data_IF_213768026402
#
_entry.id   IF_213768026402
#
_cell.length_a   1.000
_cell.length_b   1.000
_cell.length_c   1.000
_cell.angle_alpha   90.00
_cell.angle_beta   90.00
_cell.angle_gamma   90.00
#
_symmetry.space_group_name_H-M   'P 1'
#
loop_
_entity.id
_entity.type
_entity.pdbx_description
1 polymer ?
#
# COMPACT_ATOMS: atom_id res chain seq x y z
N UNK A 1 32.57 -6.86 -9.36
CA UNK A 1 31.37 -7.98 -8.96
C UNK A 1 31.58 -9.49 -9.00
N UNK A 2 32.39 -9.47 -10.63
CA UNK A 2 32.67 -10.88 -10.97
C UNK A 2 33.20 -11.70 -10.03
N UNK A 3 34.85 -10.99 -9.54
CA UNK A 3 35.12 -11.22 -8.76
C UNK A 3 35.01 -11.88 -7.25
N UNK A 4 33.66 -11.28 -7.08
CA UNK A 4 33.32 -11.21 -5.29
C UNK A 4 32.36 -12.81 -5.35
N UNK A 5 31.88 -12.86 -6.76
CA UNK A 5 30.68 -13.66 -7.28
C UNK A 5 31.63 -14.97 -7.87
N UNK A 6 32.27 -15.47 -8.38
CA UNK A 6 33.54 -16.52 -8.11
C UNK A 6 34.06 -16.64 -6.82
N UNK A 7 34.13 -15.94 -5.33
CA UNK A 7 34.50 -16.76 -4.49
C UNK A 7 36.74 -15.99 -4.35
N UNK A 8 37.00 -15.17 -5.68
CA UNK A 8 37.84 -14.70 -5.69
C UNK A 8 38.22 -13.81 -4.80
N UNK A 9 37.62 -12.60 -4.30
CA UNK A 9 37.18 -12.09 -2.96
C UNK A 9 36.05 -12.84 -2.38
N UNK A 10 36.79 -12.60 -1.04
CA UNK A 10 35.71 -13.10 -0.25
C UNK A 10 34.86 -11.76 1.00
N UNK A 11 35.30 -10.56 0.38
CA UNK A 11 34.65 -9.19 1.30
C UNK A 11 35.01 -8.08 0.46
N UNK A 12 33.50 -7.29 -0.14
CA UNK A 12 33.13 -6.25 -0.42
C UNK A 12 32.74 -5.38 0.17
N UNK A 13 33.10 -4.09 -0.33
CA UNK A 13 33.08 -2.49 0.20
C UNK A 13 32.30 -2.04 -0.38
N UNK A 14 31.27 -1.74 -0.02
CA UNK A 14 30.27 -1.04 -1.07
C UNK A 14 29.41 0.23 -0.07
N UNK A 15 29.12 1.22 -1.09
CA UNK A 15 28.20 2.42 -0.55
C UNK A 15 26.69 1.40 -0.45
N UNK A 16 25.72 1.83 0.27
CA UNK A 16 24.19 1.47 -0.18
C UNK A 16 23.50 1.32 -1.66
N UNK A 17 23.99 2.27 -2.65
CA UNK A 17 23.70 2.57 -3.82
C UNK A 17 23.79 1.36 -4.36
N UNK A 18 24.99 1.18 -4.25
CA UNK A 18 26.17 -0.37 -5.22
C UNK A 18 25.69 -1.41 -4.42
N UNK A 19 25.17 -1.64 -3.04
CA UNK A 19 24.95 -3.02 -2.45
C UNK A 19 23.16 -2.90 -3.13
N UNK A 20 22.42 -2.35 -3.38
CA UNK A 20 21.20 -2.09 -3.49
C UNK A 20 20.98 -3.39 -4.44
N UNK A 21 21.36 -2.97 -5.73
CA UNK A 21 21.59 -3.43 -7.10
C UNK A 21 22.23 -4.80 -6.79
N UNK A 22 22.87 -5.61 -6.29
CA UNK A 22 23.59 -6.44 -6.08
C UNK A 22 23.18 -7.78 -5.75
N UNK A 23 22.87 -8.62 -7.21
CA UNK A 23 22.06 -10.18 -6.78
C UNK A 23 23.37 -10.65 -6.67
N UNK A 24 23.83 -10.94 -5.21
CA UNK A 24 24.86 -11.87 -4.66
C UNK A 24 24.39 -13.00 -4.01
N UNK A 25 24.71 -14.33 -4.74
CA UNK A 25 24.33 -15.74 -3.58
C UNK A 25 25.24 -15.51 -2.75
N UNK A 26 24.83 -16.09 -1.67
CA UNK A 26 25.61 -16.92 -0.50
C UNK A 26 26.16 -15.93 0.15
N UNK A 27 25.66 -14.61 0.34
CA UNK A 27 26.30 -13.82 1.27
C UNK A 27 25.83 -13.81 3.16
N UNK A 28 26.87 -14.79 3.97
CA UNK A 28 27.22 -15.41 4.84
C UNK A 28 26.85 -13.98 6.01
N UNK A 29 27.44 -12.80 5.96
CA UNK A 29 27.29 -11.68 7.06
C UNK A 29 27.74 -10.42 6.00
N UNK A 30 26.69 -9.16 6.57
CA UNK A 30 26.71 -8.10 6.55
C UNK A 30 27.27 -7.13 7.43
N UNK A 31 27.58 -6.19 7.19
CA UNK A 31 28.12 -5.26 8.36
C UNK A 31 27.81 -4.19 7.70
N UNK A 32 27.39 -3.22 8.83
CA UNK A 32 27.32 -1.56 8.31
C UNK A 32 28.41 -0.65 8.95
N UNK A 33 29.16 -0.11 7.99
CA UNK A 33 30.38 0.70 8.09
C UNK A 33 29.26 2.19 8.07
N UNK A 34 29.37 2.59 9.27
CA UNK A 34 28.97 4.22 9.58
C UNK A 34 30.58 5.22 9.24
N UNK A 35 30.68 5.51 7.96
CA UNK A 35 32.03 6.26 7.88
C UNK A 35 31.11 8.03 8.20
N UNK A 36 31.84 8.60 9.18
CA UNK A 36 31.67 9.47 9.67
C UNK A 36 31.99 10.74 8.59
N UNK A 37 30.54 11.30 8.14
CA UNK A 37 30.92 12.51 6.95
C UNK A 37 32.00 13.75 7.11
N UNK A 38 32.69 14.06 6.60
CA UNK A 38 33.01 15.15 7.15
C UNK A 38 32.62 16.67 6.53
N UNK A 39 32.51 17.99 7.65
CA UNK A 39 32.17 18.82 7.54
C UNK A 39 31.89 19.30 6.12
N UNK A 40 31.13 19.53 5.36
CA UNK A 40 30.54 19.88 3.90
C UNK A 40 29.60 21.50 4.56
N UNK A 41 31.00 22.40 4.94
CA UNK A 41 30.43 23.80 5.37
C UNK A 41 29.48 24.65 4.09
N UNK A 42 28.31 24.56 3.86
CA UNK A 42 27.28 25.27 3.21
C UNK A 42 27.49 26.36 3.78
N UNK A 43 27.53 27.73 2.95
CA UNK A 43 27.26 28.82 2.92
C UNK A 43 25.73 29.43 3.11
N UNK A 44 25.02 29.64 4.18
CA UNK A 44 23.74 29.81 4.93
C UNK A 44 22.83 30.79 3.19
N UNK A 45 22.06 30.05 2.50
CA UNK A 45 21.32 31.31 1.62
C UNK A 45 19.89 31.77 2.64
N UNK A 46 20.45 33.17 3.19
CA UNK A 46 19.46 33.77 4.03
C UNK A 46 17.91 33.41 3.67
N UNK A 47 17.18 34.11 4.47
CA UNK A 47 15.40 34.07 5.04
C UNK A 47 14.60 34.95 4.04
N UNK A 48 13.60 34.02 3.11
CA UNK A 48 12.36 35.35 2.68
C UNK A 48 12.02 35.97 3.37
N UNK A 49 11.71 37.39 3.73
CA UNK A 49 10.87 38.41 3.82
C UNK A 49 9.38 37.79 4.06
N UNK A 50 8.37 38.90 5.09
CA UNK A 50 7.25 38.33 4.85
C UNK A 50 6.34 39.57 4.29
N UNK A 51 5.61 38.41 3.13
CA UNK A 51 4.36 39.32 2.35
C UNK A 51 3.26 39.98 3.35
N UNK A 52 2.41 41.23 2.70
CA UNK A 52 1.47 41.48 3.61
C UNK A 52 0.37 40.61 2.90
N UNK A 53 -0.94 41.24 3.62
CA UNK A 53 -2.06 40.55 2.85
C UNK A 53 -2.57 41.51 1.83
N UNK A 54 -3.12 40.93 0.75
CA UNK A 54 -3.74 42.12 0.41
C UNK A 54 -5.98 40.93 -0.33
N UNK A 55 -6.42 42.04 -0.60
CA UNK A 55 -7.84 41.42 -1.03
C UNK A 55 -8.54 41.09 -1.76
N UNK A 56 -9.40 40.70 -1.82
CA UNK A 56 -10.61 40.22 -2.63
C UNK A 56 -11.14 40.67 -3.73
N UNK A 57 -10.70 40.10 -5.08
CA UNK A 57 -11.51 40.65 -6.54
C UNK A 57 -11.55 39.30 -7.45
N UNK A 58 -12.16 38.87 -7.52
CA UNK A 58 -12.87 38.62 -9.04
C UNK A 58 -12.74 38.26 -10.19
N UNK A 59 -13.10 37.06 -10.76
CA UNK A 59 -13.66 37.26 -12.16
C UNK A 59 -12.57 37.40 -13.11
N UNK A 60 -12.41 35.59 -14.07
CA UNK A 60 -12.74 35.62 -14.96
C UNK A 60 -12.41 33.64 -15.81
N UNK A 61 -12.99 33.27 -16.13
CA UNK A 61 -12.92 32.04 -17.14
C UNK A 61 -12.49 32.88 -18.24
N UNK A 62 -11.24 32.33 -18.82
CA UNK A 62 -10.15 32.17 -20.34
C UNK A 62 -9.73 30.80 -20.22
N UNK A 63 -10.62 29.91 -21.41
CA UNK A 63 -10.05 29.05 -22.21
C UNK A 63 -8.58 29.22 -23.06
N UNK A 64 -7.74 28.81 -23.08
CA UNK A 64 -6.19 29.21 -23.61
C UNK A 64 -5.91 27.92 -23.34
N UNK A 65 -5.74 26.72 -24.84
CA UNK A 65 -4.81 26.20 -25.16
C UNK A 65 -4.03 27.13 -25.85
N UNK A 66 -2.79 26.57 -25.33
CA UNK A 66 -1.37 27.75 -25.88
C UNK A 66 0.05 26.98 -25.28
N UNK A 67 0.61 26.36 -26.10
CA UNK A 67 2.03 25.83 -26.00
C UNK A 67 2.78 27.45 -26.48
N UNK A 68 3.62 27.38 -25.29
CA UNK A 68 4.68 28.36 -25.11
C UNK A 68 5.91 28.51 -24.69
N UNK A 69 7.20 27.59 -24.88
CA UNK A 69 8.36 28.05 -24.34
C UNK A 69 8.46 29.77 -24.17
N UNK A 70 9.09 29.97 -22.76
CA UNK A 70 9.34 31.50 -22.63
C UNK A 70 10.65 30.93 -21.63
N UNK A 71 11.88 31.22 -22.17
CA UNK A 71 13.47 31.68 -21.71
C UNK A 71 13.57 32.62 -20.89
N UNK A 72 13.22 32.90 -19.72
CA UNK A 72 13.37 34.16 -18.67
C UNK A 72 14.54 34.20 -18.43
N UNK A 73 15.82 34.69 -19.02
CA UNK A 73 16.78 35.39 -18.75
C UNK A 73 16.40 36.25 -18.06
N UNK A 74 17.23 36.87 -16.03
CA UNK A 74 16.91 37.51 -15.31
C UNK A 74 18.37 38.05 -14.45
N UNK A 75 18.91 39.11 -14.85
CA UNK A 75 19.86 39.50 -14.44
C UNK A 75 19.89 39.47 -12.85
N UNK A 76 20.70 39.08 -12.29
CA UNK A 76 20.80 39.02 -10.90
C UNK A 76 22.16 40.40 -10.64
N UNK A 77 21.59 41.77 -10.20
CA UNK A 77 22.81 42.66 -9.49
C UNK A 77 22.45 42.58 -8.34
N UNK A 78 24.19 42.85 -7.97
CA UNK A 78 24.60 42.28 -6.93
C UNK A 78 25.09 43.65 -5.72
N UNK A 79 24.06 43.20 -4.95
CA UNK A 79 24.25 44.26 -3.84
C UNK A 79 24.32 43.55 -2.28
N UNK A 80 25.61 44.03 -2.32
CA UNK A 80 26.80 44.09 -1.21
C UNK A 80 26.19 44.09 0.38
N UNK A 81 25.79 43.41 1.23
CA UNK A 81 25.98 44.18 2.66
C UNK A 81 26.37 43.29 3.67
N UNK A 82 27.73 44.08 4.48
CA UNK A 82 27.87 43.58 5.37
C UNK A 82 27.33 43.37 6.54
N UNK A 83 27.26 42.14 6.75
CA UNK A 83 26.25 41.66 8.27
C UNK A 83 26.96 41.40 8.92
N UNK A 84 27.54 41.28 9.99
CA UNK A 84 28.55 41.28 10.78
C UNK A 84 28.13 39.25 11.48
N UNK A 85 29.29 38.73 11.52
CA UNK A 85 28.99 36.99 12.10
C UNK A 85 29.23 36.92 13.75
N UNK A 86 27.41 36.53 14.30
CA UNK A 86 27.69 35.95 15.61
C UNK A 86 27.79 34.52 14.94
N UNK A 87 28.86 33.85 15.23
CA UNK A 87 28.94 32.42 15.18
C UNK A 87 27.70 31.66 16.47
N UNK A 88 26.52 31.31 15.21
CA UNK A 88 25.83 30.42 16.18
C UNK A 88 26.80 28.99 16.63
N UNK A 89 26.65 28.75 16.97
CA UNK A 89 27.16 27.61 17.76
C UNK A 89 26.11 26.01 17.26
N UNK A 90 26.36 25.72 16.03
CA UNK A 90 25.25 25.17 15.34
C UNK A 90 25.41 23.54 15.45
N UNK A 91 25.12 22.98 16.55
CA UNK A 91 24.93 21.88 17.10
C UNK A 91 24.39 20.75 16.10
N UNK A 92 25.46 19.67 15.71
CA UNK A 92 24.48 18.78 14.68
C UNK A 92 23.71 17.76 15.37
N UNK A 93 22.86 17.87 15.28
CA UNK A 93 21.87 16.61 15.79
C UNK A 93 21.37 15.73 14.49
N UNK A 94 21.98 14.70 14.58
CA UNK A 94 21.67 13.96 13.31
C UNK A 94 19.92 13.27 13.63
N UNK A 95 19.03 13.49 13.09
CA UNK A 95 17.68 13.18 13.46
C UNK A 95 17.64 11.82 13.08
N UNK A 96 18.08 11.01 13.60
CA UNK A 96 17.96 9.62 14.00
C UNK A 96 16.68 9.22 13.87
N UNK A 97 15.89 8.59 13.40
CA UNK A 97 14.70 8.17 13.25
C UNK A 97 14.26 7.19 14.46
N UNK A 98 13.09 7.99 15.36
CA UNK A 98 12.38 7.52 16.19
C UNK A 98 12.56 5.63 16.58
N UNK A 99 12.02 5.07 15.80
CA UNK A 99 12.16 3.67 15.47
C UNK A 99 13.67 2.70 15.52
N UNK A 100 14.59 3.71 14.55
CA UNK A 100 16.19 3.11 14.71
C UNK A 100 16.89 3.59 15.84
N UNK A 101 16.32 4.54 16.71
CA UNK A 101 16.85 4.75 17.97
C UNK A 101 16.15 3.67 18.98
N UNK A 102 15.11 3.45 18.56
CA UNK A 102 14.34 2.10 19.93
C UNK A 102 15.11 1.02 19.52
N UNK A 103 15.48 0.68 17.92
CA UNK A 103 16.03 -0.61 17.57
C UNK A 103 17.56 -0.69 18.21
N UNK A 104 18.45 0.33 18.41
CA UNK A 104 20.16 0.46 18.93
C UNK A 104 19.98 0.42 20.61
N UNK A 105 19.19 1.27 21.58
CA UNK A 105 18.18 1.08 22.54
C UNK A 105 17.79 0.10 22.83
N UNK A 106 17.33 -0.79 22.03
CA UNK A 106 17.19 -2.44 22.95
C UNK A 106 17.18 -2.73 23.72
N UNK A 107 16.56 -2.91 24.61
CA UNK A 107 17.51 -4.22 26.13
C UNK A 107 16.22 -5.22 25.41
N UNK A 108 15.58 -5.90 24.80
CA UNK A 108 14.62 -6.57 24.97
C UNK A 108 14.95 -7.43 23.60
N UNK A 109 14.53 -8.68 23.53
CA UNK A 109 14.36 -9.14 21.69
C UNK A 109 14.60 -8.16 20.78
N UNK A 110 15.42 -8.09 20.31
CA UNK A 110 15.70 -7.33 18.76
C UNK A 110 14.72 -7.53 17.55
N UNK A 111 13.75 -8.59 17.33
CA UNK A 111 12.92 -9.26 16.71
C UNK A 111 11.53 -8.69 17.66
N UNK A 112 11.18 -7.96 18.22
CA UNK A 112 10.09 -7.36 18.79
C UNK A 112 9.90 -6.12 18.19
N UNK A 113 11.14 -5.59 17.93
CA UNK A 113 11.03 -4.24 17.59
C UNK A 113 10.95 -3.77 15.79
N UNK A 114 11.35 -4.60 14.84
CA UNK A 114 10.82 -4.71 13.51
C UNK A 114 9.21 -5.46 13.69
N UNK A 115 8.67 -6.19 14.40
CA UNK A 115 7.62 -6.66 14.13
C UNK A 115 6.31 -5.68 15.26
N UNK A 116 7.14 -5.12 16.33
CA UNK A 116 6.14 -3.85 16.04
C UNK A 116 5.82 -3.21 14.93
N UNK A 117 7.04 -2.27 14.46
CA UNK A 117 7.23 -1.40 13.22
C UNK A 117 6.46 -2.03 12.69
N UNK A 118 6.35 -3.40 11.95
CA UNK A 118 6.20 -3.59 10.70
C UNK A 118 4.45 -4.34 10.80
N UNK A 119 4.05 -4.14 12.31
CA UNK A 119 2.81 -4.93 12.32
C UNK A 119 3.01 -6.50 12.05
N UNK A 120 4.21 -6.84 12.35
CA UNK A 120 4.11 -8.43 12.15
C UNK A 120 3.50 -9.38 13.49
N UNK A 121 2.62 -10.38 13.04
CA UNK A 121 1.87 -11.24 13.98
C UNK A 121 2.96 -11.59 15.48
N UNK A 122 2.50 -11.80 15.97
CA UNK A 122 3.63 -12.72 17.13
C UNK A 122 4.40 -13.90 16.65
N UNK A 123 5.31 -13.40 16.68
CA UNK A 123 6.30 -14.98 16.40
C UNK A 123 6.17 -15.82 18.02
N UNK A 124 5.84 -17.26 17.73
CA UNK A 124 6.16 -18.43 19.02
C UNK A 124 7.28 -18.64 18.78
N UNK A 125 8.32 -17.64 19.44
CA UNK A 125 9.64 -17.71 20.03
C UNK A 125 9.85 -19.38 20.49
N UNK A 126 9.85 -20.19 19.57
CA UNK A 126 10.14 -22.04 20.18
C UNK A 126 11.20 -21.61 20.91
N UNK A 127 12.00 -22.28 22.08
CA UNK A 127 13.09 -21.83 22.84
C UNK A 127 14.53 -22.52 22.31
N UNK A 128 14.14 -23.19 21.30
CA UNK A 128 14.80 -24.24 20.38
C UNK A 128 15.60 -23.64 19.31
N UNK A 129 15.34 -22.45 18.88
CA UNK A 129 16.10 -22.07 17.70
C UNK A 129 17.34 -21.12 18.83
N UNK A 130 18.45 -22.02 18.10
CA UNK A 130 19.84 -22.17 18.79
C UNK A 130 20.78 -20.37 18.92
N UNK A 131 19.83 -19.10 18.50
CA UNK A 131 20.08 -18.14 18.09
C UNK A 131 18.97 -17.16 17.60
N UNK A 132 18.71 -16.25 19.01
CA UNK A 132 17.75 -15.60 18.67
C UNK A 132 17.99 -13.93 18.10
N UNK A 133 18.73 -13.23 18.71
CA UNK A 133 19.68 -12.39 18.60
C UNK A 133 20.82 -11.93 19.72
N UNK A 134 21.60 -10.88 20.05
CA UNK A 134 22.41 -10.45 21.18
C UNK A 134 21.59 -10.40 22.42
N UNK A 135 20.22 -9.79 22.26
CA UNK A 135 20.00 -8.95 23.81
C UNK A 135 19.42 -10.84 24.11
N UNK A 136 18.35 -11.74 23.37
CA UNK A 136 18.29 -12.93 23.95
C UNK A 136 19.58 -13.64 24.54
N UNK A 137 20.66 -13.62 23.85
CA UNK A 137 21.85 -14.66 24.40
C UNK A 137 22.38 -14.31 25.76
N UNK A 138 22.37 -12.87 25.85
CA UNK A 138 23.08 -11.89 26.87
C UNK A 138 21.82 -12.74 28.54
N UNK A 139 20.76 -12.56 27.79
CA UNK A 139 19.58 -12.45 29.11
C UNK A 139 19.77 -14.94 29.23
N UNK A 140 20.02 -15.56 28.27
CA UNK A 140 19.87 -16.64 28.51
C UNK A 140 21.88 -17.51 29.25
N UNK A 141 22.49 -15.95 28.80
CA UNK A 141 24.00 -16.05 29.89
C UNK A 141 23.96 -15.47 30.96
N UNK A 142 23.35 -14.92 31.33
CA UNK A 142 23.43 -13.98 32.67
C UNK A 142 21.92 -15.28 33.24
N UNK A 143 20.90 -15.85 32.88
CA UNK A 143 20.20 -17.39 33.61
C UNK A 143 21.24 -17.96 34.01
N UNK A 144 21.93 -18.26 33.28
CA UNK A 144 22.80 -19.39 33.15
C UNK A 144 23.97 -19.61 34.16
N UNK A 145 23.96 -18.33 34.94
CA UNK A 145 25.11 -18.26 35.88
C UNK A 145 24.49 -18.47 37.13
N UNK A 146 24.69 -19.16 38.32
CA UNK A 146 24.27 -19.82 39.16
C UNK A 146 24.75 -18.83 40.06
N UNK A 147 23.62 -18.27 40.72
CA UNK A 147 23.86 -17.18 41.76
C UNK A 147 24.88 -17.10 42.75
N UNK A 148 26.12 -17.58 42.82
CA UNK A 148 27.53 -18.07 43.36
C UNK A 148 27.72 -17.00 44.37
N UNK A 149 26.77 -16.16 44.43
CA UNK A 149 26.76 -14.89 45.70
C UNK A 149 25.99 -15.51 47.36
N UNK A 150 26.18 -15.80 48.11
CA UNK A 150 25.40 -15.92 49.20
C UNK A 150 25.84 -17.46 50.45
N UNK A 151 26.96 -17.32 50.54
CA UNK A 151 27.10 -18.01 51.68
C UNK A 151 26.99 -17.70 52.86
N UNK A 152 25.32 -17.62 53.32
CA UNK A 152 24.74 -17.90 54.66
C UNK A 152 24.41 -19.11 54.88
N UNK A 153 25.54 -19.17 55.88
CA UNK A 153 25.00 -20.83 56.79
C UNK A 153 24.03 -20.90 57.09
N UNK A 154 23.03 -21.94 57.18
CA UNK A 154 21.80 -22.40 58.10
C UNK A 154 21.75 -23.95 57.90
N UNK A 155 21.95 -24.70 58.78
CA UNK A 155 21.97 -25.94 58.58
C UNK A 155 20.58 -26.71 58.44
N UNK A 156 20.35 -27.87 57.68
CA UNK A 156 19.18 -28.45 57.17
C UNK A 156 18.04 -29.14 58.22
N UNK A 157 16.65 -29.12 57.70
CA UNK A 157 15.75 -29.18 58.82
C UNK A 157 15.23 -30.30 57.46
N UNK A 158 14.76 -31.46 57.57
CA UNK A 158 14.40 -32.42 56.65
C UNK A 158 12.50 -32.15 56.46
N UNK A 159 12.30 -31.94 55.47
CA UNK A 159 10.69 -31.50 55.18
C UNK A 159 10.19 -32.52 53.39
N UNK A 160 10.17 -33.71 53.52
CA UNK A 160 8.76 -34.50 53.09
C UNK A 160 8.77 -33.91 51.44
N UNK A 161 9.15 -34.79 50.62
CA UNK A 161 8.17 -34.63 49.10
C UNK A 161 6.80 -35.11 49.20
N UNK A 162 5.83 -34.05 48.70
CA UNK A 162 5.14 -35.10 48.03
C UNK A 162 4.86 -34.53 46.38
N UNK A 163 5.04 -35.88 46.03
CA UNK A 163 4.66 -35.42 44.19
C UNK A 163 3.53 -35.48 44.07
N UNK A 164 2.59 -34.24 42.99
CA UNK A 164 1.25 -34.22 42.73
C UNK A 164 1.92 -33.49 41.17
N UNK A 165 1.96 -34.10 39.80
CA UNK A 165 1.73 -33.47 38.74
C UNK A 165 0.28 -33.65 38.52
N UNK A 166 0.32 -32.10 38.45
CA UNK A 166 -1.31 -31.84 37.96
C UNK A 166 -1.16 -31.54 36.59
N UNK A 167 -1.26 -32.32 35.47
CA UNK A 167 -1.91 -32.09 34.15
C UNK A 167 -3.00 -31.36 34.38
N UNK A 168 -3.18 -29.91 33.75
CA UNK A 168 -3.74 -28.92 33.69
C UNK A 168 -4.33 -29.34 31.84
N UNK A 169 -5.58 -29.98 31.69
CA UNK A 169 -6.56 -29.88 30.44
C UNK A 169 -6.18 -28.49 30.08
N UNK A 170 -6.10 -28.23 28.73
CA UNK A 170 -6.32 -26.78 27.98
C UNK A 170 -7.43 -26.51 27.09
N UNK A 171 -8.59 -26.40 27.59
CA UNK A 171 -9.87 -26.46 26.99
C UNK A 171 -9.54 -25.80 26.02
N UNK A 172 -10.35 -26.28 24.69
CA UNK A 172 -10.28 -25.86 23.29
C UNK A 172 -11.04 -24.99 23.56
N UNK A 173 -11.04 -23.52 23.27
CA UNK A 173 -11.52 -22.47 22.99
C UNK A 173 -11.84 -22.29 21.36
N UNK A 174 -12.52 -22.61 20.56
CA UNK A 174 -12.86 -21.93 19.12
C UNK A 174 -12.92 -21.01 19.46
N UNK A 175 -11.74 -19.96 18.52
CA UNK A 175 -11.57 -18.75 18.36
C UNK A 175 -12.73 -18.66 17.08
N UNK A 176 -13.67 -18.03 16.51
CA UNK A 176 -14.17 -17.45 15.74
C UNK A 176 -13.50 -16.93 14.56
N UNK A 177 -12.39 -17.60 13.66
CA UNK A 177 -11.84 -16.71 12.57
C UNK A 177 -12.70 -15.63 11.69
N UNK A 178 -12.66 -14.26 11.67
CA UNK A 178 -12.91 -13.38 10.96
C UNK A 178 -12.17 -13.28 10.46
N UNK A 179 -12.25 -13.95 8.99
CA UNK A 179 -11.35 -13.53 7.95
C UNK A 179 -11.62 -11.83 7.31
N UNK A 180 -11.06 -10.79 7.53
CA UNK A 180 -10.78 -9.79 8.42
C UNK A 180 -9.30 -9.22 7.91
N UNK A 181 -8.72 -8.92 6.48
CA UNK A 181 -8.10 -7.97 6.36
C UNK A 181 -7.63 -8.13 4.88
N UNK A 182 -8.00 -7.12 3.78
CA UNK A 182 -7.60 -6.65 3.13
C UNK A 182 -6.50 -6.07 2.83
N UNK A 183 -5.58 -6.47 2.05
CA UNK A 183 -3.94 -6.30 2.63
C UNK A 183 -3.64 -4.94 1.33
N UNK A 184 -4.90 -3.96 1.48
CA UNK A 184 -4.49 -3.13 0.10
C UNK A 184 -4.32 -1.57 1.20
N UNK A 185 -4.64 -1.69 2.36
CA UNK A 185 -4.20 -0.44 3.38
C UNK A 185 -3.44 -0.21 4.28
N UNK A 186 -2.13 0.81 3.71
CA UNK A 186 -1.09 1.15 4.85
C UNK A 186 -1.54 1.25 6.13
N UNK A 187 -0.60 0.48 7.17
CA UNK A 187 -0.77 0.31 8.77
C UNK A 187 -1.07 2.44 8.90
N UNK A 188 -1.37 2.72 10.39
CA UNK A 188 -1.04 3.73 10.76
C UNK A 188 0.18 4.94 10.71
N UNK A 189 1.29 3.60 10.06
CA UNK A 189 2.59 4.08 10.13
C UNK A 189 3.06 4.08 8.36
N UNK A 190 2.35 4.57 7.85
CA UNK A 190 2.08 4.85 5.98
C UNK A 190 2.81 3.20 5.37
N UNK A 191 2.89 2.21 6.65
CA UNK A 191 3.57 0.44 5.85
C UNK A 191 3.04 -0.40 5.66
N UNK A 192 3.12 -0.68 3.97
CA UNK A 192 2.45 -2.09 3.57
C UNK A 192 2.21 -3.62 4.76
N UNK A 193 2.18 -4.24 5.30
CA UNK A 193 2.04 -5.07 6.13
C UNK A 193 3.04 -6.03 4.72
N UNK A 194 4.16 -6.61 5.39
CA UNK A 194 5.00 -7.69 4.82
C UNK A 194 4.66 -9.35 4.15
N UNK A 195 3.68 -9.61 5.09
CA UNK A 195 3.30 -11.21 4.91
C UNK A 195 2.18 -11.19 3.98
N UNK A 196 2.68 -11.16 2.79
CA UNK A 196 2.01 -12.26 1.99
C UNK A 196 1.70 -13.69 2.37
N UNK A 197 0.44 -14.20 3.10
CA UNK A 197 0.51 -15.25 3.62
C UNK A 197 0.69 -16.23 2.50
N UNK A 198 1.13 -16.23 1.13
CA UNK A 198 0.58 -17.20 0.00
C UNK A 198 2.28 -18.12 0.55
N UNK A 199 2.97 -17.52 1.32
CA UNK A 199 4.52 -17.95 1.36
C UNK A 199 4.08 -19.43 2.36
N UNK A 200 2.93 -19.81 2.81
CA UNK A 200 2.91 -20.47 3.97
C UNK A 200 2.53 -22.37 4.16
N UNK A 201 2.85 -22.75 3.27
CA UNK A 201 2.38 -24.15 3.66
C UNK A 201 3.06 -25.17 2.92
N UNK A 202 3.33 -24.57 1.59
CA UNK A 202 3.96 -26.01 0.82
C UNK A 202 5.49 -25.46 -0.02
N UNK A 203 5.94 -24.20 0.52
CA UNK A 203 7.43 -23.90 -0.35
C UNK A 203 8.08 -23.45 1.06
N UNK A 204 7.73 -23.18 1.89
CA UNK A 204 8.78 -23.02 3.06
C UNK A 204 8.89 -24.61 4.00
N UNK A 205 10.03 -24.04 4.40
CA UNK A 205 11.10 -23.76 4.28
C UNK A 205 11.88 -23.94 3.03
N UNK A 206 11.77 -24.10 1.72
CA UNK A 206 12.30 -24.67 0.68
C UNK A 206 13.36 -23.48 0.03
N UNK A 207 14.23 -24.12 -0.77
CA UNK A 207 15.02 -22.66 -1.39
C UNK A 207 13.99 -21.90 -2.56
N UNK A 208 12.73 -22.82 -2.93
CA UNK A 208 12.35 -21.88 -4.05
C UNK A 208 11.54 -20.51 -3.53
N UNK A 209 11.87 -19.52 -4.23
CA UNK A 209 11.52 -18.23 -4.39
C UNK A 209 10.28 -17.73 -5.48
N UNK A 210 9.74 -17.25 -4.80
CA UNK A 210 8.41 -16.94 -5.77
C UNK A 210 8.89 -16.93 -6.80
N UNK A 211 10.11 -16.01 -7.59
CA UNK A 211 10.32 -15.48 -9.14
C UNK A 211 10.93 -17.31 -9.57
N UNK A 212 11.49 -18.22 -8.72
CA UNK A 212 11.72 -19.80 -9.14
C UNK A 212 10.61 -20.68 -9.77
N UNK A 213 9.33 -20.08 -8.47
CA UNK A 213 8.01 -20.95 -8.76
C UNK A 213 7.72 -20.20 -10.21
N UNK A 214 7.54 -18.93 -10.52
CA UNK A 214 6.58 -18.65 -11.78
C UNK A 214 7.57 -17.29 -11.94
N UNK A 215 8.07 -17.53 -13.16
CA UNK A 215 9.07 -16.64 -13.60
C UNK A 215 8.32 -15.43 -14.55
N UNK A 216 8.87 -14.61 -14.49
CA UNK A 216 8.57 -13.32 -15.76
C UNK A 216 8.08 -13.63 -17.03
N UNK A 217 9.00 -14.08 -17.35
CA UNK A 217 8.61 -14.88 -19.01
C UNK A 217 7.37 -15.90 -19.08
N UNK A 218 7.01 -16.80 -18.10
CA UNK A 218 5.50 -17.47 -18.14
C UNK A 218 4.86 -16.36 -17.48
N UNK A 219 4.66 -15.34 -16.79
CA UNK A 219 3.35 -14.34 -16.49
C UNK A 219 3.53 -13.28 -17.62
N UNK A 220 4.68 -12.85 -18.24
CA UNK A 220 4.60 -12.26 -19.51
C UNK A 220 3.61 -13.21 -20.73
N UNK A 221 3.51 -13.77 -20.78
CA UNK A 221 3.23 -15.27 -21.54
C UNK A 221 1.30 -14.82 -21.25
N UNK A 222 1.53 -15.41 -20.24
CA UNK A 222 -0.09 -15.92 -19.76
C UNK A 222 -0.75 -14.25 -19.51
N UNK A 223 -0.07 -13.34 -19.30
CA UNK A 223 -1.17 -11.58 -19.39
C UNK A 223 -1.10 -11.15 -21.00
N UNK A 224 -0.05 -11.65 -21.76
CA UNK A 224 -0.29 -11.19 -23.25
C UNK A 224 -1.36 -12.45 -23.93
N UNK A 225 -1.30 -13.60 -23.62
CA UNK A 225 -2.43 -14.37 -24.16
C UNK A 225 -3.47 -14.63 -23.54
N UNK A 226 -4.63 -13.79 -23.89
CA UNK A 226 -5.78 -14.21 -23.32
C UNK A 226 -6.83 -15.39 -23.80
N UNK A 227 -6.03 -16.16 -24.65
CA UNK A 227 -6.53 -17.43 -25.02
C UNK A 227 -6.21 -18.55 -24.17
N UNK A 228 -4.73 -18.60 -23.50
CA UNK A 228 -4.39 -19.85 -22.70
C UNK A 228 -5.87 -20.02 -21.66
N UNK A 229 -6.37 -21.00 -22.05
CA UNK A 229 -6.95 -21.87 -21.18
C UNK A 229 -6.39 -23.37 -20.12
N UNK A 230 -6.13 -24.09 -21.40
CA UNK A 230 -5.04 -24.97 -20.46
C UNK A 230 -3.79 -25.29 -20.41
N UNK A 231 -3.03 -25.97 -19.81
CA UNK A 231 -1.61 -26.20 -19.82
C UNK A 231 -1.22 -26.41 -20.76
N UNK A 232 -2.22 -27.10 -21.67
CA UNK A 232 -1.48 -28.01 -23.07
C UNK A 232 -1.10 -26.61 -24.15
N UNK A 233 -1.99 -25.40 -24.30
CA UNK A 233 -1.76 -24.40 -24.48
C UNK A 233 -0.96 -23.10 -23.67
N UNK A 234 -0.55 -23.26 -22.84
CA UNK A 234 0.01 -22.49 -22.52
C UNK A 234 2.05 -23.18 -23.00
N UNK A 235 2.09 -24.54 -23.18
CA UNK A 235 3.11 -25.44 -23.50
C UNK A 235 3.00 -25.07 -25.01
N UNK A 236 2.21 -24.95 -25.52
CA UNK A 236 2.68 -24.07 -27.25
C UNK A 236 3.22 -23.13 -27.17
N UNK A 237 2.25 -21.97 -27.03
CA UNK A 237 2.77 -20.96 -26.51
C UNK A 237 4.41 -20.42 -25.79
N UNK A 238 5.15 -21.64 -25.10
CA UNK A 238 6.31 -21.67 -24.13
C UNK A 238 6.83 -23.19 -24.10
N UNK A 239 7.65 -23.27 -24.99
CA UNK A 239 8.13 -24.45 -25.66
C UNK A 239 9.09 -25.14 -24.43
N UNK A 240 9.90 -24.00 -23.89
CA UNK A 240 10.91 -24.58 -22.83
C UNK A 240 10.20 -24.85 -21.56
N UNK A 241 9.08 -24.95 -21.49
CA UNK A 241 8.44 -25.54 -20.57
C UNK A 241 8.59 -25.02 -19.22
N UNK A 242 7.24 -25.11 -18.65
CA UNK A 242 7.05 -24.64 -16.88
C UNK A 242 7.45 -26.06 -15.81
N UNK A 243 8.26 -26.48 -15.54
CA UNK A 243 8.26 -27.67 -15.30
C UNK A 243 7.32 -27.87 -13.65
N UNK A 244 7.05 -26.97 -13.27
CA UNK A 244 5.81 -26.68 -11.95
C UNK A 244 4.38 -26.48 -12.51
N UNK A 245 4.33 -26.24 -13.85
CA UNK A 245 3.57 -25.88 -14.29
C UNK A 245 1.85 -26.71 -13.78
N UNK A 246 2.32 -28.29 -14.04
CA UNK A 246 1.49 -29.29 -14.13
C UNK A 246 0.81 -29.32 -12.46
N UNK A 247 1.75 -28.30 -11.69
CA UNK A 247 1.04 -28.32 -10.00
C UNK A 247 0.02 -27.00 -10.07
N UNK A 248 0.99 -25.94 -10.59
CA UNK A 248 0.68 -24.66 -9.98
C UNK A 248 -1.01 -24.19 -11.41
N UNK A 249 -0.80 -24.13 -12.65
CA UNK A 249 -0.82 -23.87 -13.17
C UNK A 249 -2.15 -23.31 -13.07
N UNK A 250 -3.24 -24.44 -12.63
CA UNK A 250 -4.80 -24.05 -12.00
C UNK A 250 -4.57 -23.23 -11.25
N UNK A 251 -3.77 -23.14 -10.35
CA UNK A 251 -4.19 -22.04 -8.89
C UNK A 251 -3.36 -20.65 -9.47
N UNK A 252 -2.37 -20.57 -10.62
CA UNK A 252 -2.43 -19.17 -11.35
C UNK A 252 -3.55 -18.97 -12.28
N UNK A 253 -4.20 -20.01 -12.69
CA UNK A 253 -5.45 -19.60 -14.24
C UNK A 253 -6.74 -19.09 -12.89
N UNK A 254 -6.76 -19.65 -11.69
CA UNK A 254 -7.85 -19.13 -10.85
C UNK A 254 -7.56 -17.21 -10.40
N UNK A 255 -6.14 -17.61 -10.21
CA UNK A 255 -5.85 -16.04 -9.75
C UNK A 255 -6.04 -15.12 -11.18
N UNK A 256 -5.95 -15.58 -12.64
CA UNK A 256 -6.13 -14.35 -13.40
C UNK A 256 -7.51 -14.28 -13.93
N UNK A 257 -8.09 -15.35 -13.74
CA UNK A 257 -9.64 -15.38 -13.72
C UNK A 257 -10.47 -14.03 -12.85
N UNK A 258 -9.60 -14.44 -11.76
CA UNK A 258 -10.18 -13.50 -10.62
C UNK A 258 -10.01 -11.84 -10.69
N UNK A 259 -8.52 -11.85 -11.28
CA UNK A 259 -8.18 -10.65 -11.51
C UNK A 259 -9.14 -9.48 -12.95
N UNK A 260 -9.47 -10.89 -14.06
CA UNK A 260 -9.96 -10.66 -15.01
C UNK A 260 -11.26 -9.76 -14.65
N UNK A 261 -11.98 -10.81 -13.78
CA UNK A 261 -13.04 -10.44 -13.56
C UNK A 261 -13.09 -8.54 -12.39
N UNK A 262 -12.31 -8.87 -11.79
CA UNK A 262 -12.18 -7.40 -10.88
C UNK A 262 -12.18 -5.85 -12.11
N UNK A 263 -10.99 -6.70 -12.78
CA UNK A 263 -11.05 -5.66 -14.20
C UNK A 263 -12.16 -5.26 -15.12
N UNK A 264 -12.69 -6.14 -15.15
CA UNK A 264 -14.15 -5.77 -15.91
C UNK A 264 -14.86 -5.25 -15.31
N UNK A 265 -15.30 -5.60 -14.20
CA UNK A 265 -15.97 -4.84 -13.11
C UNK A 265 -15.49 -3.41 -12.85
N UNK A 266 -14.64 -3.12 -12.73
CA UNK A 266 -14.08 -1.46 -12.73
C UNK A 266 -14.37 -0.85 -13.93
N UNK A 267 -14.14 -1.53 -15.10
CA UNK A 267 -14.34 -1.03 -16.41
C UNK A 267 -15.85 -0.51 -16.64
N UNK A 268 -16.65 -1.34 -16.34
CA UNK A 268 -18.08 -1.38 -16.31
C UNK A 268 -18.26 -0.17 -15.23
N UNK A 269 -18.04 -0.18 -14.32
CA UNK A 269 -18.17 0.81 -13.04
C UNK A 269 -17.73 2.07 -13.71
N UNK A 270 -16.60 2.31 -14.07
CA UNK A 270 -15.99 3.62 -15.05
C UNK A 270 -17.14 3.76 -16.18
N UNK A 271 -17.83 2.95 -16.83
CA UNK A 271 -18.16 3.55 -18.20
C UNK A 271 -19.64 3.69 -17.51
N UNK A 272 -20.57 3.17 -16.48
CA UNK A 272 -21.30 4.18 -15.56
C UNK A 272 -21.61 5.19 -15.18
N UNK A 273 -20.13 5.54 -14.67
CA UNK A 273 -20.12 6.95 -14.37
C UNK A 273 -19.73 7.77 -15.52
N UNK A 274 -19.40 7.48 -16.20
CA UNK A 274 -19.31 8.39 -17.37
C UNK A 274 -21.04 8.59 -18.28
N UNK A 275 -21.61 7.40 -18.20
CA UNK A 275 -22.88 7.04 -18.45
C UNK A 275 -23.71 8.38 -17.73
N UNK A 276 -23.79 8.44 -16.34
CA UNK A 276 -24.44 9.16 -15.12
C UNK A 276 -24.01 10.60 -15.78
N UNK A 277 -22.34 10.83 -15.86
CA UNK A 277 -22.08 12.02 -15.78
C UNK A 277 -22.53 13.09 -17.51
N UNK A 278 -22.52 11.69 -18.45
CA UNK A 278 -22.47 12.81 -19.60
C UNK A 278 -24.50 13.13 -19.73
N UNK A 279 -25.21 11.96 -18.72
CA UNK A 279 -26.41 12.24 -18.60
C UNK A 279 -26.90 13.66 -17.56
N UNK A 280 -26.07 14.05 -16.58
CA UNK A 280 -26.14 14.91 -16.18
C UNK A 280 -25.63 16.49 -16.88
N UNK A 281 -24.72 16.61 -17.62
CA UNK A 281 -24.44 17.12 -18.51
C UNK A 281 -25.87 17.21 -19.18
N UNK A 282 -26.36 16.58 -20.08
CA UNK A 282 -27.35 16.69 -21.04
C UNK A 282 -28.33 17.59 -20.38
N UNK A 283 -28.82 17.14 -18.88
CA UNK A 283 -30.10 17.42 -17.73
C UNK A 283 -29.44 19.07 -17.73
N UNK A 284 -28.31 19.59 -17.56
CA UNK A 284 -27.96 20.99 -17.03
C UNK A 284 -28.04 21.60 -18.26
N UNK A 285 -27.82 21.17 -19.91
CA UNK A 285 -27.97 21.98 -20.83
C UNK A 285 -28.89 22.25 -20.97
N UNK A 286 -29.98 21.42 -20.93
CA UNK A 286 -31.39 21.41 -21.52
C UNK A 286 -32.36 22.72 -20.42
N UNK A 287 -31.95 22.64 -19.22
CA UNK A 287 -32.07 23.45 -17.81
C UNK A 287 -31.94 24.91 -18.53
N UNK A 288 -30.42 24.95 -19.17
CA UNK A 288 -29.89 26.36 -19.67
C UNK A 288 -30.73 26.95 -20.40
N UNK A 289 -30.77 25.59 -21.97
CA UNK A 289 -31.36 26.68 -23.03
C UNK A 289 -32.87 26.72 -22.47
N UNK A 290 -33.57 26.27 -21.52
CA UNK A 290 -35.14 26.55 -20.90
C UNK A 290 -34.66 28.08 -20.12
N UNK A 291 -33.92 28.33 -19.21
CA UNK A 291 -34.08 29.39 -18.74
C UNK A 291 -33.09 30.92 -19.99
N UNK A 292 -32.41 30.52 -20.78
CA UNK A 292 -32.57 30.90 -22.19
C UNK A 292 -33.53 31.59 -22.43
N UNK A 293 -34.84 30.21 -22.63
CA UNK A 293 -35.60 30.60 -23.61
C UNK A 293 -36.89 31.16 -22.81
N UNK A 294 -36.65 31.50 -21.41
CA UNK A 294 -37.76 32.20 -20.58
C UNK A 294 -37.28 33.84 -21.17
N UNK A 295 -36.02 34.19 -20.59
CA UNK A 295 -35.18 35.12 -20.59
C UNK A 295 -35.50 36.02 -21.63
N UNK A 296 -35.64 35.24 -22.82
CA UNK A 296 -35.63 36.00 -24.30
C UNK A 296 -37.17 36.11 -24.79
N UNK A 297 -37.92 35.01 -24.26
CA UNK A 297 -39.50 34.79 -24.41
C UNK A 297 -40.48 36.01 -23.65
N UNK A 298 -39.95 36.29 -22.11
CA UNK A 298 -40.58 37.15 -21.74
C UNK A 298 -41.12 38.90 -22.08
N UNK A 299 -40.38 39.34 -22.91
CA UNK A 299 -40.73 40.58 -23.87
C UNK A 299 -41.56 40.51 -24.75
N UNK A 300 -42.14 39.39 -25.37
CA UNK A 300 -43.68 39.73 -26.62
C UNK A 300 -44.57 39.61 -26.17
N UNK A 301 -45.46 38.91 -25.03
CA UNK A 301 -47.00 39.05 -24.97
C UNK A 301 -47.44 38.99 -23.81
N UNK A 302 -47.21 40.26 -23.15
CA UNK A 302 -47.85 40.99 -22.25
C UNK A 302 -48.98 41.85 -22.72
N UNK A 303 -49.36 41.58 -24.07
CA UNK A 303 -50.44 42.09 -24.43
C UNK A 303 -51.96 41.69 -24.20
N UNK A 304 -52.38 42.55 -22.85
CA UNK A 304 -53.78 42.77 -22.37
C UNK A 304 -55.19 42.00 -23.21
N UNK A 305 -55.23 40.84 -22.64
CA UNK A 305 -56.50 40.28 -22.56
C UNK A 305 -57.39 40.16 -21.33
N UNK A 306 -58.37 41.35 -20.47
CA UNK A 306 -58.63 41.04 -19.44
C UNK A 306 -59.96 40.31 -20.14
N UNK A 307 -60.14 39.18 -19.25
CA UNK A 307 -61.59 38.70 -19.71
C UNK A 307 -61.58 37.81 -18.49
N UNK A 308 -62.70 38.34 -17.56
CA UNK A 308 -63.19 38.34 -16.42
C UNK A 308 -63.21 36.72 -15.21
N UNK A 309 -62.91 36.49 -14.33
CA UNK A 309 -62.68 35.45 -13.75
C UNK A 309 -64.12 34.28 -13.41
N UNK A 310 -64.09 33.46 -14.77
CA UNK A 310 -65.35 31.99 -14.25
C UNK A 310 -64.89 31.59 -13.36
N UNK A 311 -65.51 30.80 -12.26
CA UNK A 311 -64.87 29.86 -10.80
C UNK A 311 -64.95 28.53 -11.51
N UNK A 312 -64.21 27.75 -11.74
CA UNK A 312 -64.38 26.47 -11.89
C UNK A 312 -64.50 25.53 -10.52
N UNK A 313 -65.82 24.96 -10.82
CA UNK A 313 -66.59 23.87 -9.65
C UNK A 313 -65.31 23.02 -9.13
N UNK A 314 -65.33 22.92 -7.98
CA UNK A 314 -63.88 21.51 -7.65
C UNK A 314 -64.70 19.84 -7.71
N UNK A 315 -64.73 19.48 -8.72
CA UNK A 315 -64.56 17.98 -9.18
C UNK A 315 -63.88 16.93 -8.40
N UNK A 316 -64.18 16.77 -7.30
CA UNK A 316 -62.77 15.98 -6.59
C UNK A 316 -63.10 14.40 -7.37
N UNK A 317 -62.53 14.58 -8.63
CA UNK A 317 -62.39 13.13 -8.97
C UNK A 317 -61.33 11.49 -8.28
N UNK A 318 -61.73 10.66 -7.72
CA UNK A 318 -61.00 9.60 -7.65
C UNK A 318 -59.98 9.37 -8.71
N UNK A 319 -58.67 9.44 -8.15
CA UNK A 319 -57.58 8.99 -8.88
C UNK A 319 -57.42 7.60 -8.52
N UNK A 320 -58.18 6.12 -9.03
CA UNK A 320 -57.43 5.29 -8.96
C UNK A 320 -56.33 4.72 -9.09
N UNK A 321 -55.26 4.24 -8.67
CA UNK A 321 -54.59 3.86 -8.25
C UNK A 321 -53.77 2.53 -9.34
N UNK A 322 -54.01 2.64 -10.61
CA UNK A 322 -53.55 1.58 -10.96
C UNK A 322 -52.44 1.68 -11.47
N UNK A 323 -51.55 0.43 -10.92
CA UNK A 323 -50.60 -0.46 -11.09
C UNK A 323 -49.75 -0.02 -12.47
N UNK A 324 -48.79 0.37 -12.25
CA UNK A 324 -47.53 0.75 -13.22
C UNK A 324 -46.75 -0.11 -13.11
N UNK A 325 -46.96 -1.81 -13.61
CA UNK A 325 -46.15 -2.77 -13.22
C UNK A 325 -45.28 -3.16 -14.54
N UNK A 326 -44.20 -2.38 -14.97
CA UNK A 326 -43.27 -2.13 -15.73
C UNK A 326 -43.17 -3.26 -15.96
N UNK A 327 -43.11 -4.02 -17.25
CA UNK A 327 -42.94 -5.06 -17.57
C UNK A 327 -41.17 -5.02 -17.94
N UNK A 328 -40.78 -5.28 -16.77
CA UNK A 328 -39.12 -6.36 -17.44
C UNK A 328 -39.42 -6.84 -18.89
N UNK A 329 -39.11 -7.09 -19.48
CA UNK A 329 -38.40 -7.75 -20.54
C UNK A 329 -37.16 -8.60 -19.93
N UNK A 330 -37.11 -9.62 -19.50
CA UNK A 330 -36.11 -10.41 -19.55
C UNK A 330 -34.95 -10.45 -20.40
N UNK A 331 -33.88 -10.57 -20.07
CA UNK A 331 -32.65 -10.17 -21.10
C UNK A 331 -32.42 -11.65 -21.82
N UNK A 332 -32.39 -11.71 -22.69
CA UNK A 332 -32.24 -12.82 -23.17
C UNK A 332 -31.05 -13.57 -22.84
N UNK A 333 -30.34 -14.38 -22.15
CA UNK A 333 -29.10 -15.33 -22.44
C UNK A 333 -29.06 -15.48 -23.56
N UNK A 334 -27.58 -15.56 -24.02
CA UNK A 334 -26.66 -16.38 -25.14
C UNK A 334 -27.12 -17.83 -24.94
N UNK A 335 -27.40 -18.40 -26.03
CA UNK A 335 -27.78 -19.88 -26.19
C UNK A 335 -25.89 -20.10 -26.53
N UNK A 336 -25.75 -20.48 -25.76
CA UNK A 336 -23.92 -21.57 -25.94
C UNK A 336 -24.14 -22.22 -26.83
N UNK A 337 -24.44 -22.79 -27.97
CA UNK A 337 -24.06 -23.35 -29.23
C UNK A 337 -22.09 -23.43 -29.34
N UNK A 338 -21.82 -24.65 -28.54
CA UNK A 338 -20.81 -25.54 -29.25
C UNK A 338 -20.69 -26.92 -29.15
N UNK A 339 -20.75 -27.08 -30.48
CA UNK A 339 -20.37 -28.78 -31.03
C UNK A 339 -19.04 -28.74 -30.73
#
# INVERSE_FOLDING_TARGET
MDQFRTGSVRVSVATQAAGMGADIPEIEQVRGIQTRRKKKVHPATSTKHPTPPEDDSSTSDVDSEGEGDNEGDVDDEADKAEAGEREREVEWVKKVDPDMRAWIEATDCRQNIPDTYFCNPPRTITPAIDSCCDNCDRIHTRSLLPALSGTGSTPPSPTIIPATLSISESSSSESSESDVTSAHHPNDNGKRPMAIKAREQRYSPGPFTAAATLHDPILNKLASHASIQTFSDLEKVYPDGWFLGTRHFDAVMDVLLRVDRIQEEELAQKKRQKHMEMELRNVAKRAEAEFEREKNGGSADVFLMSSTPTTPVLHLGNVSQTSYMQKFRPFDTPKDQRD
#
